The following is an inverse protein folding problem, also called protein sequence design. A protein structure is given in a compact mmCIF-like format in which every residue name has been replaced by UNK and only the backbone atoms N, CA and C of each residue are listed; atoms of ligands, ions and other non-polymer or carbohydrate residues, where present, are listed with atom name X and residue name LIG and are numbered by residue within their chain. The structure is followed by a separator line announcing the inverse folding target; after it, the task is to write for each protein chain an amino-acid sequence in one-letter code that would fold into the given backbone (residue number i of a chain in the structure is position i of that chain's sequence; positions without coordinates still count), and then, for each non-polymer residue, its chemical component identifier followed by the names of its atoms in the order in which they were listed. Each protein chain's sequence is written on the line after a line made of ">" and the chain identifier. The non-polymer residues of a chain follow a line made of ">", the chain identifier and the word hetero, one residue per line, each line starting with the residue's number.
data_IF_857739580561
#
_entry.id   IF_857739580561
#
_cell.length_a   1.000
_cell.length_b   1.000
_cell.length_c   1.000
_cell.angle_alpha   90.00
_cell.angle_beta   90.00
_cell.angle_gamma   90.00
#
_symmetry.space_group_name_H-M   'P 1'
#
loop_
_entity.id
_entity.type
_entity.pdbx_description
1 polymer ?
#
# COMPACT_ATOMS: atom_id res chain seq x y z
N UNK A 1 -9.68 -13.57 -10.20
CA UNK A 1 -9.42 -12.72 -8.79
C UNK A 1 -8.74 -11.23 -9.64
N UNK A 2 -9.61 -9.81 -9.72
CA UNK A 2 -8.66 -8.81 -9.87
C UNK A 2 -8.28 -8.40 -8.50
N UNK A 3 -7.38 -9.06 -7.75
CA UNK A 3 -6.67 -8.57 -6.55
C UNK A 3 -6.40 -7.32 -6.42
N UNK A 4 -6.59 -6.27 -5.89
CA UNK A 4 -5.97 -5.14 -5.50
C UNK A 4 -4.65 -4.63 -6.01
N UNK A 5 -3.95 -4.80 -7.15
CA UNK A 5 -2.57 -4.72 -7.48
C UNK A 5 -1.95 -3.20 -6.88
N UNK A 6 -2.74 -2.15 -6.46
CA UNK A 6 -2.53 -0.95 -6.53
C UNK A 6 -1.57 -0.62 -5.40
N UNK A 7 -1.03 -1.49 -4.35
CA UNK A 7 -0.53 -1.55 -3.13
C UNK A 7 0.91 -1.75 -3.67
N UNK A 8 1.02 -2.64 -4.99
CA UNK A 8 1.82 -3.68 -5.31
C UNK A 8 2.87 -3.25 -6.59
N UNK A 9 2.01 -2.23 -7.74
CA UNK A 9 2.09 -1.16 -8.45
C UNK A 9 2.69 0.41 -7.29
N UNK A 10 2.19 0.77 -6.60
CA UNK A 10 2.39 1.84 -5.79
C UNK A 10 3.91 1.64 -4.85
N UNK A 11 3.84 0.27 -4.62
CA UNK A 11 5.62 0.35 -4.42
C UNK A 11 6.32 -0.53 -5.35
N UNK A 12 6.40 -0.77 -6.56
CA UNK A 12 6.38 -0.59 -7.58
C UNK A 12 7.39 0.88 -8.54
N UNK A 13 6.56 1.67 -8.21
CA UNK A 13 6.18 3.25 -8.75
C UNK A 13 7.42 3.53 -7.70
N UNK A 14 7.30 3.76 -6.13
CA UNK A 14 8.38 3.96 -5.26
C UNK A 14 9.99 3.69 -5.89
N UNK A 15 10.11 2.72 -6.29
CA UNK A 15 11.08 2.02 -6.94
C UNK A 15 11.39 0.36 -6.34
N UNK A 16 10.44 -0.05 -6.20
CA UNK A 16 10.32 -1.54 -5.51
C UNK A 16 10.91 -1.80 -4.00
N UNK A 17 10.01 -2.43 -3.64
CA UNK A 17 10.14 -3.25 -2.36
C UNK A 17 10.99 -2.71 -1.30
N UNK A 18 12.72 -2.81 -1.44
CA UNK A 18 13.56 -2.65 -0.67
C UNK A 18 13.66 -0.77 -0.37
N UNK A 19 13.42 -0.26 -1.72
CA UNK A 19 13.55 1.41 -1.89
C UNK A 19 12.00 1.94 -1.00
N UNK A 20 11.04 1.64 -1.23
CA UNK A 20 10.05 1.63 -0.30
C UNK A 20 10.41 1.25 1.30
N UNK A 21 11.12 0.52 1.09
CA UNK A 21 10.71 -0.14 2.97
C UNK A 21 11.76 1.45 3.28
N UNK A 22 13.24 1.60 3.23
CA UNK A 22 13.82 2.40 3.35
C UNK A 22 13.17 3.95 3.38
N UNK A 23 12.31 4.24 2.89
CA UNK A 23 11.73 5.35 2.46
C UNK A 23 10.91 5.52 3.92
N UNK A 24 10.22 4.62 3.76
CA UNK A 24 9.31 4.62 4.72
C UNK A 24 9.47 4.21 6.48
N UNK A 25 10.62 3.59 7.02
CA UNK A 25 11.35 3.39 7.92
C UNK A 25 10.41 1.92 8.65
N UNK A 26 10.19 1.19 7.25
CA UNK A 26 9.29 -0.03 7.87
C UNK A 26 10.36 -1.47 7.27
N UNK A 27 10.08 -2.58 7.70
CA UNK A 27 10.54 -3.79 7.06
C UNK A 27 10.13 -4.53 5.80
N UNK A 28 11.38 -4.89 5.36
CA UNK A 28 10.47 -4.91 3.78
C UNK A 28 9.50 -6.57 3.37
N UNK A 29 9.59 -7.30 4.95
CA UNK A 29 8.17 -7.86 5.14
C UNK A 29 7.09 -7.45 5.48
N UNK A 30 7.59 -6.44 5.98
CA UNK A 30 5.50 -5.27 6.34
C UNK A 30 5.29 -4.92 4.53
N UNK A 31 6.09 -4.76 4.00
CA UNK A 31 6.02 -4.52 2.45
C UNK A 31 5.33 -5.60 1.82
N UNK A 32 5.95 -6.51 1.94
CA UNK A 32 5.61 -8.01 1.33
C UNK A 32 3.87 -8.32 2.11
N UNK A 33 3.66 -7.96 3.17
CA UNK A 33 2.32 -8.50 3.67
C UNK A 33 1.20 -7.32 2.97
N UNK A 34 1.34 -5.94 2.42
CA UNK A 34 1.10 -5.00 2.54
C UNK A 34 0.75 -5.82 0.53
N UNK A 35 1.17 -6.09 -0.05
CA UNK A 35 1.25 -6.43 -1.47
C UNK A 35 0.51 -7.68 -1.36
N UNK A 36 0.70 -8.49 -0.61
CA UNK A 36 0.25 -9.74 -0.76
C UNK A 36 -1.88 -9.57 -0.21
N UNK A 37 -1.65 -8.62 1.37
CA UNK A 37 -3.20 -8.33 1.17
C UNK A 37 -3.70 -7.44 0.42
N UNK A 38 -3.26 -6.37 -0.53
CA UNK A 38 -3.45 -5.31 -1.24
C UNK A 38 -3.86 -4.41 -0.59
N UNK A 39 -3.62 -4.12 0.66
CA UNK A 39 -3.82 -3.06 1.96
C UNK A 39 -2.93 -2.64 2.68
N UNK A 40 -3.18 -1.24 2.81
CA UNK A 40 -2.05 -0.50 3.86
C UNK A 40 -2.71 -0.28 4.39
N UNK A 41 -2.91 -1.01 6.01
CA UNK A 41 -4.29 -0.71 7.26
C UNK A 41 -3.63 0.92 8.13
N UNK A 42 -2.61 1.30 8.29
CA UNK A 42 -1.92 2.60 8.75
C UNK A 42 -2.23 3.51 7.64
N UNK A 43 -2.80 4.34 8.40
CA UNK A 43 -3.34 5.99 7.49
C UNK A 43 -1.94 6.76 7.11
N UNK A 44 -1.22 6.67 8.13
CA UNK A 44 -0.15 7.50 7.60
C UNK A 44 0.64 6.79 6.47
N UNK A 45 0.95 5.83 6.90
CA UNK A 45 1.54 4.89 6.12
C UNK A 45 0.86 5.06 4.57
N UNK A 46 -0.30 5.06 4.49
CA UNK A 46 -1.15 4.72 3.04
C UNK A 46 -0.76 6.23 2.33
N UNK A 47 -0.74 7.15 3.07
CA UNK A 47 -0.80 8.58 3.06
C UNK A 47 0.59 9.14 2.35
N UNK A 48 1.53 8.79 3.12
CA UNK A 48 3.24 8.65 2.85
C UNK A 48 4.03 7.40 1.22
N UNK A 49 2.79 6.53 1.09
CA UNK A 49 2.71 5.60 0.16
C UNK A 49 2.17 6.40 -1.17
N UNK A 50 0.98 7.05 -0.62
CA UNK A 50 0.24 8.26 -1.72
C UNK A 50 0.99 8.71 -2.17
N UNK A 51 1.76 9.37 -1.61
CA UNK A 51 2.66 11.08 -1.71
C UNK A 51 3.92 10.51 -2.52
N UNK A 52 4.16 9.15 -2.60
CA UNK A 52 5.91 8.85 -3.34
C UNK A 52 5.19 8.07 -4.44
N UNK A 53 4.10 8.11 -4.47
CA UNK A 53 4.02 6.60 -5.59
C UNK A 53 2.73 7.32 -6.83
N UNK A 54 2.14 8.33 -6.37
CA UNK A 54 0.80 9.08 -7.05
C UNK A 54 -0.16 8.65 -7.08
N UNK A 55 -0.61 7.45 -6.36
CA UNK A 55 -1.67 6.13 -6.11
C UNK A 55 -2.69 7.33 -5.28
N UNK A 56 -4.00 7.00 -5.25
CA UNK A 56 -4.84 7.23 -4.41
C UNK A 56 -4.79 6.59 -2.91
N UNK A 57 -4.82 7.41 -1.76
CA UNK A 57 -4.93 6.99 -0.52
C UNK A 57 -6.11 6.00 -0.48
N UNK A 58 -7.24 5.99 -0.90
CA UNK A 58 -8.31 5.30 -0.77
C UNK A 58 -7.90 4.22 -1.99
N UNK A 59 -7.22 3.87 -2.79
CA UNK A 59 -7.11 2.76 -3.23
C UNK A 59 -6.01 1.75 -2.56
N UNK A 60 -5.51 2.37 -1.71
CA UNK A 60 -4.15 1.69 -1.24
C UNK A 60 -4.54 1.31 0.65
N UNK A 61 -5.66 2.02 0.62
CA UNK A 61 -6.48 1.78 1.93
C UNK A 61 -8.03 1.69 1.86
N UNK A 62 -8.47 0.98 1.00
CA UNK A 62 -9.95 0.69 0.98
C UNK A 62 -10.30 0.65 2.29
N UNK A 63 -11.34 1.38 3.06
CA UNK A 63 -12.16 1.32 3.75
C UNK A 63 -12.52 0.20 3.87
N UNK A 64 -12.62 -0.99 4.82
CA UNK A 64 -13.94 -1.94 4.96
C UNK A 64 -14.79 -1.26 4.47
N UNK A 65 -15.80 -0.91 3.49
CA UNK A 65 -17.21 -1.20 2.89
C UNK A 65 -18.04 -2.31 4.21
N UNK A 66 -18.19 -1.16 5.27
CA UNK A 66 -19.17 -2.11 5.97
C UNK A 66 -20.34 -2.23 4.74
N UNK A 67 -20.14 -3.58 4.71
CA UNK A 67 -21.34 -4.69 4.67
C UNK A 67 -22.37 -4.22 5.37
N UNK A 68 -23.19 -2.59 5.39
CA UNK A 68 -24.46 -2.36 5.68
C UNK A 68 -25.30 -3.36 5.19
N UNK A 69 -25.42 -4.69 6.23
CA UNK A 69 -26.70 -5.53 6.63
C UNK A 69 -27.89 -5.08 6.87
#
# INVERSE_FOLDING_TARGET
>A
MTENQDVKKAIYNMGGAKIAAGKLRVSTSTISKWCRHGVIPNLDMATRVSAASGFAVDSLRPRFKESAT
#
